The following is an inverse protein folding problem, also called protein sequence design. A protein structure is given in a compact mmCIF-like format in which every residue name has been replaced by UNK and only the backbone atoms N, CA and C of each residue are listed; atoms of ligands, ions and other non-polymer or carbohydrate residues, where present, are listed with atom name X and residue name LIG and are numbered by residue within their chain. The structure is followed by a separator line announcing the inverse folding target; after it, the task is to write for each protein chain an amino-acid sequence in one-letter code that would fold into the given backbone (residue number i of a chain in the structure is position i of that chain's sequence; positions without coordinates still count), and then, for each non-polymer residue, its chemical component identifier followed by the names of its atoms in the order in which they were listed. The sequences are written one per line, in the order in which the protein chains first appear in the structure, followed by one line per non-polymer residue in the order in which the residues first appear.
data_IF_638851741316
#
_entry.id   IF_638851741316
#
_cell.length_a   1.000
_cell.length_b   1.000
_cell.length_c   1.000
_cell.angle_alpha   90.00
_cell.angle_beta   90.00
_cell.angle_gamma   90.00
#
_symmetry.space_group_name_H-M   'P 1'
#
loop_
_entity.id
_entity.type
_entity.pdbx_description
1 polymer ?
#
# COMPACT_ATOMS: atom_id res chain seq x y z
N UNK A 1 1.13 -4.43 18.83
CA UNK A 1 1.61 -3.73 17.49
C UNK A 1 0.23 -3.51 16.85
N UNK A 2 0.46 -2.48 15.99
CA UNK A 2 -0.37 -2.27 15.06
C UNK A 2 -0.11 -2.50 13.76
N UNK A 3 -1.40 -2.79 13.12
CA UNK A 3 -0.89 -3.37 11.15
C UNK A 3 -1.66 -2.57 10.44
N UNK A 4 -1.40 -2.26 9.24
CA UNK A 4 -2.54 -1.82 8.53
C UNK A 4 -2.69 -3.14 7.33
N UNK A 5 -3.21 -3.07 6.80
CA UNK A 5 -4.26 -4.21 5.94
C UNK A 5 -4.79 -2.90 4.20
N UNK A 6 -3.75 -3.49 3.25
CA UNK A 6 -4.45 -2.36 2.78
C UNK A 6 -4.79 -3.77 1.13
N UNK A 7 -6.02 -3.14 0.63
CA UNK A 7 -6.42 -4.47 -0.76
C UNK A 7 -6.54 -3.60 -1.66
N UNK A 8 -6.37 -3.63 -2.96
CA UNK A 8 -6.34 -2.44 -4.11
C UNK A 8 -5.95 -3.92 -5.42
N UNK A 9 -6.59 -3.04 -6.61
CA UNK A 9 -6.51 -3.77 -8.32
C UNK A 9 -5.69 -2.77 -8.40
N UNK A 10 -4.65 -3.48 -9.24
CA UNK A 10 -3.79 -3.25 -9.83
C UNK A 10 -4.23 -3.47 -11.50
N UNK A 11 -3.80 -2.87 -12.64
CA UNK A 11 -4.10 -2.89 -13.76
C UNK A 11 -3.17 -4.16 -14.84
N UNK A 12 -1.91 -4.34 -13.74
CA UNK A 12 -0.73 -5.12 -14.09
C UNK A 12 0.15 -5.30 -13.07
N UNK A 13 0.23 -6.02 -12.28
CA UNK A 13 1.34 -6.58 -11.15
C UNK A 13 2.74 -5.81 -11.14
N UNK A 14 3.17 -6.42 -12.84
CA UNK A 14 4.42 -6.20 -13.15
C UNK A 14 5.13 -4.63 -13.02
N UNK A 15 3.95 -4.19 -13.87
CA UNK A 15 4.20 -2.45 -13.97
C UNK A 15 4.29 -1.80 -12.46
N UNK A 16 2.99 -1.94 -11.76
CA UNK A 16 2.80 -1.60 -10.18
C UNK A 16 3.91 -1.80 -9.68
N UNK A 17 4.83 -3.19 -9.40
CA UNK A 17 6.29 -3.74 -8.46
C UNK A 17 6.90 -2.38 -8.36
N UNK A 18 7.82 -2.22 -9.41
CA UNK A 18 8.65 -0.75 -9.06
C UNK A 18 8.25 0.26 -8.70
N UNK A 19 7.14 0.93 -9.06
CA UNK A 19 6.66 1.66 -8.76
C UNK A 19 6.60 1.68 -6.78
N UNK A 20 5.79 0.89 -6.36
CA UNK A 20 5.68 0.58 -5.01
C UNK A 20 7.00 0.18 -4.33
N UNK A 21 8.02 -0.69 -4.83
CA UNK A 21 9.37 -0.73 -4.43
C UNK A 21 10.24 1.09 -4.57
N UNK A 22 10.40 1.40 -5.16
CA UNK A 22 10.75 2.62 -5.15
C UNK A 22 10.11 3.68 -4.19
N UNK A 23 8.90 3.82 -4.03
CA UNK A 23 7.66 4.73 -2.80
C UNK A 23 8.78 3.76 -1.70
N UNK A 24 9.17 2.51 -0.91
CA UNK A 24 9.81 2.66 0.13
C UNK A 24 10.31 3.71 1.01
N UNK A 25 10.68 4.40 1.24
CA UNK A 25 11.46 5.39 1.99
C UNK A 25 10.74 6.20 2.23
N UNK A 26 8.91 6.64 1.80
CA UNK A 26 8.35 7.79 2.04
C UNK A 26 7.54 6.72 2.79
N UNK A 27 7.00 5.48 2.69
CA UNK A 27 6.49 4.53 3.83
C UNK A 27 7.28 3.93 5.05
N UNK A 28 8.47 3.96 4.97
CA UNK A 28 9.17 4.21 6.20
C UNK A 28 9.55 5.29 6.81
N UNK A 29 9.07 6.73 6.48
CA UNK A 29 8.65 7.50 6.83
C UNK A 29 7.76 7.54 8.24
N UNK A 30 6.87 7.21 7.24
CA UNK A 30 5.83 7.37 7.89
C UNK A 30 5.21 6.25 8.86
N UNK A 31 6.13 5.14 9.49
CA UNK A 31 6.41 4.37 10.33
C UNK A 31 5.71 2.92 9.97
N UNK A 32 5.32 2.94 8.27
CA UNK A 32 5.16 1.49 7.75
C UNK A 32 6.43 0.78 7.34
N UNK A 33 6.31 -0.59 7.92
CA UNK A 33 7.44 -1.40 8.10
C UNK A 33 7.09 -2.67 7.58
N UNK A 34 8.59 -3.15 7.34
CA UNK A 34 8.27 -4.84 7.21
C UNK A 34 6.70 -5.04 6.41
N UNK A 35 6.66 -4.53 4.76
CA UNK A 35 5.71 -4.52 4.08
C UNK A 35 5.84 -6.09 3.35
N UNK A 36 4.32 -6.80 2.98
CA UNK A 36 4.68 -7.85 2.69
C UNK A 36 3.49 -7.83 1.87
N UNK A 37 3.80 -8.10 0.54
CA UNK A 37 3.00 -8.16 -0.43
C UNK A 37 2.35 -9.58 -1.16
N UNK A 38 0.94 -9.68 -1.40
CA UNK A 38 0.33 -10.79 -1.44
C UNK A 38 -0.43 -10.55 -2.52
N UNK A 39 -0.87 -11.88 -3.69
CA UNK A 39 -1.06 -11.64 -5.07
C UNK A 39 -2.99 -12.42 -4.59
N UNK A 40 -3.54 -12.22 -4.95
CA UNK A 40 -4.14 -13.01 -4.91
C UNK A 40 -4.15 -14.39 -5.96
N UNK A 41 -4.59 -15.44 -5.53
CA UNK A 41 -4.93 -16.86 -6.67
C UNK A 41 -5.89 -16.86 -7.23
N UNK A 42 -6.76 -16.17 -7.59
CA UNK A 42 -8.08 -16.41 -8.18
C UNK A 42 -7.94 -15.12 -9.84
N UNK A 43 -7.21 -14.12 -9.52
CA UNK A 43 -6.66 -12.75 -9.94
C UNK A 43 -5.04 -12.31 -9.64
N UNK A 44 -4.37 -12.31 -10.32
CA UNK A 44 -2.66 -11.80 -10.33
C UNK A 44 -2.48 -10.40 -9.62
N UNK A 45 -3.67 -9.55 -10.23
CA UNK A 45 -4.14 -8.53 -10.33
C UNK A 45 -4.84 -7.84 -9.22
N UNK A 46 -4.94 -8.57 -7.74
CA UNK A 46 -5.64 -7.98 -6.91
C UNK A 46 -4.77 -8.14 -5.76
N UNK A 47 -4.07 -7.24 -5.09
CA UNK A 47 -3.16 -7.15 -4.37
C UNK A 47 -3.83 -6.75 -3.26
N UNK A 48 -3.13 -7.90 -1.98
CA UNK A 48 -2.79 -7.74 -0.26
C UNK A 48 -1.55 -7.14 -0.15
N UNK A 49 -1.52 -5.94 0.76
CA UNK A 49 -0.36 -5.38 1.79
C UNK A 49 -0.19 -5.51 3.26
N UNK A 50 0.45 -6.35 3.56
CA UNK A 50 0.38 -5.90 5.00
C UNK A 50 1.86 -5.57 5.45
N UNK A 51 1.22 -3.97 6.54
CA UNK A 51 2.35 -3.36 7.16
C UNK A 51 2.42 -3.78 8.95
N UNK A 52 3.68 -3.44 9.37
CA UNK A 52 3.89 -3.10 11.18
C UNK A 52 3.58 -1.27 10.75
N UNK A 53 2.69 -0.74 11.79
CA UNK A 53 2.34 0.37 12.43
C UNK A 53 3.50 0.44 13.67
N UNK A 54 3.75 1.80 13.35
CA UNK A 54 4.78 2.44 14.48
C UNK A 54 3.77 3.48 14.93
N UNK A 55 3.21 4.21 13.92
CA UNK A 55 2.15 5.36 14.56
C UNK A 55 0.74 5.35 13.84
N UNK A 56 -0.06 4.72 14.30
CA UNK A 56 -1.46 5.04 13.35
C UNK A 56 -1.58 6.27 12.44
N UNK A 57 -1.66 7.21 13.38
CA UNK A 57 -1.95 8.88 13.20
C UNK A 57 -1.39 9.03 12.03
N UNK A 58 0.16 8.65 11.83
CA UNK A 58 1.34 9.11 10.85
C UNK A 58 0.56 8.33 9.81
N UNK A 59 0.48 7.01 10.05
CA UNK A 59 0.07 5.88 8.79
C UNK A 59 -1.46 6.68 8.21
N UNK A 60 -2.61 6.78 8.89
CA UNK A 60 -3.18 7.63 8.39
C UNK A 60 -3.26 9.18 7.57
N UNK A 61 -2.43 9.87 7.90
CA UNK A 61 -2.06 10.98 6.94
C UNK A 61 -1.57 10.53 6.01
N UNK A 62 -0.65 10.09 6.02
CA UNK A 62 0.42 9.04 4.65
C UNK A 62 -0.67 8.77 3.69
N UNK A 63 -1.62 7.49 4.20
CA UNK A 63 -2.81 7.29 3.44
C UNK A 63 -3.64 7.91 3.06
N UNK A 64 -4.31 9.25 3.08
CA UNK A 64 -4.73 10.61 3.06
C UNK A 64 -3.64 11.26 1.90
N UNK A 65 -2.31 11.10 2.02
CA UNK A 65 -1.45 12.28 1.35
C UNK A 65 -1.63 12.01 -0.29
N UNK A 66 -1.45 13.49 -0.92
CA UNK A 66 -1.77 13.67 -2.23
C UNK A 66 -0.32 12.99 -2.61
N UNK A 67 0.61 12.73 -2.39
CA UNK A 67 1.93 11.84 -2.46
C UNK A 67 1.67 10.30 -2.89
N UNK A 68 0.89 10.06 -1.78
CA UNK A 68 0.84 8.36 -2.02
C UNK A 68 -0.46 8.31 -3.40
N UNK A 69 -1.31 9.10 -3.43
CA UNK A 69 -2.62 9.40 -4.21
C UNK A 69 -1.90 9.13 -5.48
N UNK A 70 -1.06 10.26 -5.93
CA UNK A 70 -0.58 10.45 -7.20
C UNK A 70 0.49 9.40 -7.42
N UNK A 71 1.51 8.33 -6.59
CA UNK A 71 2.27 7.46 -6.84
C UNK A 71 0.88 6.18 -7.58
N UNK A 72 -0.18 6.13 -6.72
CA UNK A 72 -1.01 5.32 -6.77
C UNK A 72 -1.38 4.61 -8.20
N UNK A 73 -1.27 6.15 -8.75
CA UNK A 73 -2.16 6.37 -9.97
C UNK A 73 -1.03 6.09 -11.08
N UNK A 74 -0.07 6.81 -10.60
CA UNK A 74 1.32 6.31 -11.87
C UNK A 74 1.49 4.83 -11.59
N UNK A 75 1.30 4.45 -10.41
CA UNK A 75 1.27 2.79 -10.51
C UNK A 75 0.49 2.02 -11.20
N UNK A 76 -0.56 2.63 -11.64
CA UNK A 76 -1.71 1.72 -12.07
C UNK A 76 -2.31 1.37 -11.15
N UNK A 77 -3.11 1.95 -9.76
CA UNK A 77 -4.29 1.37 -9.04
C UNK A 77 -5.42 1.87 -9.55
N UNK A 78 -6.04 0.46 -9.68
CA UNK A 78 -7.49 0.88 -10.25
C UNK A 78 -8.67 0.89 -8.99
N UNK A 79 -9.45 2.28 -9.23
CA UNK A 79 -10.89 2.20 -7.70
C UNK A 79 -9.88 2.72 -6.38
N UNK A 80 -10.96 2.57 -5.68
CA UNK A 80 -10.23 3.07 -4.41
C UNK A 80 -10.25 1.93 -3.93
N UNK A 81 -8.47 2.24 -3.21
CA UNK A 81 -8.09 0.93 -2.05
C UNK A 81 -8.61 0.95 -0.72
N UNK A 82 -8.68 -0.51 -0.76
CA UNK A 82 -9.18 -0.78 1.10
C UNK A 82 -8.42 -0.51 1.84
N UNK A 83 -8.70 -0.02 3.25
CA UNK A 83 -7.80 -0.10 4.19
C UNK A 83 -7.82 -0.68 5.25
N UNK A 84 -7.55 -1.19 6.17
CA UNK A 84 -8.23 -1.57 7.61
C UNK A 84 -6.81 -1.36 8.61
N UNK A 85 -6.80 -1.30 9.75
CA UNK A 85 -6.18 -1.50 10.70
C UNK A 85 -6.51 -1.89 11.71
N UNK A 86 -5.45 -2.51 12.38
CA UNK A 86 -5.91 -3.64 13.47
C UNK A 86 -4.36 -3.81 14.52
N UNK A 87 -4.86 -4.02 15.59
CA UNK A 87 -3.79 -3.71 16.55
C UNK A 87 -4.57 -4.71 17.98
#
# INVERSE_FOLDING_TARGET
MAAMIVRHSVRDYAAWRPVYDAHEAARTAAGLTNGRVFRSTEDPNDILILFDVADRRRAEEFAASDDLRTTMQRAGVVGPPEVHYAG
#
